data_IF_093923929008
#
_entry.id   IF_093923929008
#
_cell.length_a   1.000
_cell.length_b   1.000
_cell.length_c   1.000
_cell.angle_alpha   90.00
_cell.angle_beta   90.00
_cell.angle_gamma   90.00
#
_symmetry.space_group_name_H-M   'P 1'
#
loop_
_entity.id
_entity.type
_entity.pdbx_description
1 polymer ?
#
# COMPACT_ATOMS: atom_id res chain seq x y z
N UNK A 1 -22.94 -7.99 -27.42
CA UNK A 1 -22.96 -8.10 -26.12
C UNK A 1 -21.98 -7.29 -25.82
N UNK A 2 -22.15 -6.14 -25.55
CA UNK A 2 -21.51 -5.35 -24.37
C UNK A 2 -21.02 -5.24 -23.08
N UNK A 3 -19.61 -5.38 -22.70
CA UNK A 3 -19.11 -5.27 -21.72
C UNK A 3 -19.12 -4.35 -20.32
N UNK A 4 -19.40 -3.28 -21.20
CA UNK A 4 -19.91 -1.66 -20.59
C UNK A 4 -19.12 -1.16 -19.39
N UNK A 5 -17.27 -1.75 -19.58
CA UNK A 5 -16.06 -1.12 -18.97
C UNK A 5 -16.33 -1.60 -17.74
N UNK A 6 -17.03 -2.94 -17.41
CA UNK A 6 -16.86 -3.47 -15.76
C UNK A 6 -16.04 -5.12 -16.36
N UNK A 7 -15.17 -5.16 -14.85
CA UNK A 7 -14.25 -6.07 -14.85
C UNK A 7 -14.76 -6.69 -13.32
N UNK A 8 -14.27 -7.83 -12.87
CA UNK A 8 -14.11 -8.46 -11.51
C UNK A 8 -13.00 -9.42 -11.78
N UNK A 9 -11.76 -9.21 -10.06
CA UNK A 9 -11.11 -9.71 -10.64
C UNK A 9 -10.91 -10.57 -9.00
N UNK A 10 -10.85 -11.85 -9.02
CA UNK A 10 -10.39 -12.68 -7.96
C UNK A 10 -9.34 -13.03 -7.98
N UNK A 11 -8.31 -12.93 -7.05
CA UNK A 11 -6.66 -12.93 -6.88
C UNK A 11 -6.89 -14.13 -5.98
N UNK A 12 -6.20 -15.30 -6.39
CA UNK A 12 -5.32 -16.05 -5.16
C UNK A 12 -4.32 -15.86 -5.12
N UNK A 13 -3.51 -16.49 -3.57
CA UNK A 13 -2.25 -16.23 -3.19
C UNK A 13 -1.09 -17.08 -3.92
N UNK A 14 -0.71 -17.12 -3.92
CA UNK A 14 0.93 -17.67 -4.57
C UNK A 14 0.97 -19.12 -4.40
N UNK A 15 0.47 -19.98 -2.93
CA UNK A 15 0.41 -20.95 -2.34
C UNK A 15 -0.87 -21.78 -2.46
N UNK A 16 -1.84 -21.28 -2.87
CA UNK A 16 -3.08 -21.64 -3.76
C UNK A 16 -3.09 -22.80 -4.84
N UNK A 17 -3.50 -24.03 -4.56
CA UNK A 17 -4.27 -24.78 -5.42
C UNK A 17 -5.24 -24.38 -6.37
N UNK A 18 -5.63 -23.14 -5.87
CA UNK A 18 -6.55 -22.91 -6.74
C UNK A 18 -6.39 -21.51 -8.25
N UNK A 19 -7.50 -21.55 -8.83
CA UNK A 19 -7.40 -20.56 -10.18
C UNK A 19 -7.88 -19.21 -9.94
N UNK A 20 -6.78 -18.23 -10.16
CA UNK A 20 -7.58 -16.65 -10.60
C UNK A 20 -8.68 -16.80 -11.54
N UNK A 21 -9.36 -15.28 -11.22
CA UNK A 21 -10.48 -15.46 -12.39
C UNK A 21 -10.49 -14.07 -12.32
N UNK A 22 -10.59 -14.04 -13.52
CA UNK A 22 -11.08 -12.50 -13.86
C UNK A 22 -12.49 -13.01 -14.84
N UNK A 23 -13.49 -12.26 -14.38
CA UNK A 23 -15.05 -11.80 -15.44
C UNK A 23 -15.39 -10.57 -15.71
N UNK A 24 -15.85 -10.24 -17.05
CA UNK A 24 -16.22 -8.93 -17.28
C UNK A 24 -17.98 -9.30 -17.99
N UNK A 25 -18.21 -7.65 -18.02
CA UNK A 25 -19.67 -7.53 -18.40
C UNK A 25 -20.51 -7.78 -17.45
N UNK A 26 -22.08 -8.00 -17.49
CA UNK A 26 -22.44 -8.59 -16.75
C UNK A 26 -22.52 -9.64 -15.20
N UNK A 27 -21.11 -10.50 -15.87
CA UNK A 27 -20.68 -11.60 -14.95
C UNK A 27 -19.48 -11.29 -13.92
N UNK A 28 -19.36 -9.60 -14.03
CA UNK A 28 -18.51 -9.07 -13.02
C UNK A 28 -19.12 -8.28 -11.99
N UNK A 29 -20.62 -8.50 -12.04
CA UNK A 29 -21.51 -7.85 -10.89
C UNK A 29 -21.24 -8.15 -9.47
N UNK A 30 -20.73 -8.23 -8.59
CA UNK A 30 -20.60 -8.26 -7.24
C UNK A 30 -22.03 -8.07 -6.43
N UNK A 31 -23.10 -8.38 -6.03
CA UNK A 31 -24.08 -8.18 -5.05
C UNK A 31 -23.89 -8.82 -4.04
N UNK A 32 -24.37 -9.06 -2.72
CA UNK A 32 -24.66 -9.43 -1.63
C UNK A 32 -25.04 -8.63 -0.70
N UNK A 33 -24.64 -9.48 0.84
CA UNK A 33 -24.70 -8.12 2.58
C UNK A 33 -23.43 -7.68 2.48
N UNK A 34 -22.26 -8.62 2.24
CA UNK A 34 -20.90 -8.51 2.31
C UNK A 34 -20.17 -7.65 1.31
N UNK A 35 -20.78 -6.77 0.25
CA UNK A 35 -20.11 -6.08 -0.29
C UNK A 35 -20.14 -4.76 0.02
N UNK A 36 -18.64 -3.81 -0.05
CA UNK A 36 -18.82 -2.47 -0.42
C UNK A 36 -18.05 -1.79 -1.43
N UNK A 37 -18.34 -0.62 -1.64
CA UNK A 37 -17.96 0.16 -2.73
C UNK A 37 -16.84 1.43 -2.44
N UNK A 38 -16.05 1.86 -3.13
CA UNK A 38 -15.59 3.27 -3.40
C UNK A 38 -15.46 3.83 -4.37
N UNK A 39 -16.07 5.06 -4.99
CA UNK A 39 -15.49 5.68 -6.26
C UNK A 39 -13.99 5.62 -6.39
N UNK A 40 -14.29 5.30 -8.22
CA UNK A 40 -13.06 5.07 -8.88
C UNK A 40 -12.73 6.71 -9.04
N UNK A 41 -11.48 7.09 -8.91
CA UNK A 41 -11.30 8.67 -9.22
C UNK A 41 -10.17 8.81 -10.82
N UNK A 42 -11.17 9.37 -12.00
CA UNK A 42 -11.04 9.61 -12.85
C UNK A 42 -9.47 10.82 -13.09
N UNK A 43 -8.59 10.93 -13.20
CA UNK A 43 -7.19 11.47 -13.35
C UNK A 43 -6.72 12.27 -14.85
N UNK A 44 -6.44 13.15 -15.42
CA UNK A 44 -6.28 13.78 -16.57
C UNK A 44 -5.62 12.14 -17.26
N UNK A 45 -4.81 11.66 -16.82
CA UNK A 45 -4.32 9.93 -16.92
C UNK A 45 -5.41 9.03 -16.90
N UNK A 46 -6.08 8.09 -17.91
CA UNK A 46 -6.53 7.05 -18.08
C UNK A 46 -5.43 5.94 -17.13
N UNK A 47 -4.48 5.50 -17.39
CA UNK A 47 -3.33 5.10 -16.84
C UNK A 47 -4.00 3.92 -15.74
N UNK A 48 -4.26 4.12 -14.44
CA UNK A 48 -4.52 3.32 -13.27
C UNK A 48 -5.92 3.74 -12.97
N UNK A 49 -6.52 2.76 -12.08
CA UNK A 49 -7.81 3.15 -10.84
C UNK A 49 -7.56 3.67 -9.49
N UNK A 50 -7.27 5.20 -9.83
CA UNK A 50 -7.13 5.71 -8.79
C UNK A 50 -8.59 5.85 -7.28
N UNK A 51 -8.12 5.56 -5.92
CA UNK A 51 -9.06 5.49 -5.22
C UNK A 51 -8.86 6.93 -4.51
N UNK A 52 -9.57 7.17 -3.41
CA UNK A 52 -9.29 8.37 -2.09
C UNK A 52 -9.23 7.50 -0.78
N UNK A 53 -7.65 7.13 -0.48
CA UNK A 53 -7.33 6.82 0.80
C UNK A 53 -7.55 7.66 2.07
N UNK A 54 -8.02 7.65 3.04
CA UNK A 54 -7.97 8.77 4.34
C UNK A 54 -7.28 8.44 5.69
N UNK A 55 -7.37 7.26 6.00
CA UNK A 55 -6.90 6.85 7.12
C UNK A 55 -6.37 5.26 7.15
N UNK A 56 -4.93 5.23 7.66
CA UNK A 56 -4.99 3.10 8.05
C UNK A 56 -5.25 3.27 9.66
N UNK A 57 -6.39 2.14 10.34
CA UNK A 57 -6.16 1.86 11.93
C UNK A 57 -5.72 0.77 11.88
N UNK A 58 -4.57 0.58 13.21
CA UNK A 58 -3.73 -0.40 13.90
C UNK A 58 -4.07 -0.15 15.01
N UNK A 59 -5.01 -1.72 15.51
CA UNK A 59 -5.94 -1.40 16.57
C UNK A 59 -6.21 -0.18 16.74
N UNK A 60 -6.17 0.31 18.27
CA UNK A 60 -6.83 1.31 18.63
C UNK A 60 -6.77 2.72 17.91
N UNK A 61 -4.70 2.46 17.21
CA UNK A 61 -4.60 3.58 16.59
C UNK A 61 -4.89 3.53 15.31
N UNK A 62 -5.56 5.20 15.14
CA UNK A 62 -5.45 5.60 13.43
C UNK A 62 -4.40 6.14 13.24
N UNK A 63 -4.16 6.40 11.84
CA UNK A 63 -3.22 7.55 11.45
C UNK A 63 -3.90 7.75 9.94
N UNK A 64 -3.69 8.81 10.31
CA UNK A 64 -4.51 9.80 8.81
C UNK A 64 -3.20 9.39 7.58
N UNK A 65 -3.80 9.51 6.59
CA UNK A 65 -2.82 10.22 5.53
C UNK A 65 -1.98 10.89 5.36
N UNK A 66 -2.22 12.42 6.06
CA UNK A 66 -1.01 13.39 5.83
C UNK A 66 -0.92 13.60 7.41
N UNK A 67 -0.85 12.57 8.82
CA UNK A 67 0.11 12.26 9.68
C UNK A 67 1.80 12.79 9.47
N UNK A 68 1.48 14.00 9.46
CA UNK A 68 2.99 14.76 9.67
C UNK A 68 3.47 14.71 10.88
N UNK A 69 4.26 13.96 11.63
CA UNK A 69 4.82 13.86 12.70
C UNK A 69 5.17 15.72 13.32
N UNK A 70 4.68 16.36 14.39
CA UNK A 70 4.47 17.68 14.69
C UNK A 70 3.85 18.61 13.85
N UNK A 71 3.25 18.11 13.23
CA UNK A 71 2.35 18.85 12.58
C UNK A 71 0.88 19.52 13.20
N UNK A 72 0.22 20.23 13.56
CA UNK A 72 -0.96 20.29 14.11
C UNK A 72 -2.04 20.75 13.07
N UNK A 73 -1.56 20.81 12.07
CA UNK A 73 -2.60 20.96 10.81
C UNK A 73 -3.14 19.68 10.05
N UNK A 74 -4.80 19.44 10.64
CA UNK A 74 -5.28 18.25 9.37
C UNK A 74 -5.10 18.80 8.30
N UNK A 75 -4.31 17.81 7.46
CA UNK A 75 -4.33 18.75 5.40
C UNK A 75 -5.17 17.66 5.72
N UNK A 76 -5.60 18.22 4.65
CA UNK A 76 -6.99 18.25 3.91
C UNK A 76 -6.12 16.35 2.83
N UNK A 77 -7.28 15.75 2.92
CA UNK A 77 -6.95 14.35 2.07
C UNK A 77 -7.19 14.50 0.77
N UNK A 78 -6.06 14.39 -0.23
CA UNK A 78 -5.80 14.66 -1.26
C UNK A 78 -6.27 13.81 -2.07
N UNK A 79 -7.49 13.70 -2.65
CA UNK A 79 -8.54 12.75 -3.58
C UNK A 79 -7.06 11.83 -4.59
N UNK A 80 -7.85 10.74 -5.04
CA UNK A 80 -6.71 9.95 -6.48
C UNK A 80 -5.67 9.72 -5.69
N UNK A 81 -4.80 9.79 -4.18
CA UNK A 81 -3.58 9.61 -3.89
C UNK A 81 -3.75 8.08 -3.62
N UNK A 82 -4.26 6.87 -4.13
CA UNK A 82 -3.76 5.54 -4.02
C UNK A 82 -3.99 4.62 -5.52
N UNK A 83 -3.13 4.03 -5.89
CA UNK A 83 -4.23 3.14 -7.10
C UNK A 83 -4.34 2.03 -6.65
N UNK A 84 -4.75 1.38 -7.43
CA UNK A 84 -5.21 -0.45 -7.56
C UNK A 84 -4.00 -1.05 -8.81
N UNK A 85 -3.19 -1.49 -7.96
CA UNK A 85 -2.25 -2.39 -8.64
C UNK A 85 -2.35 -3.70 -9.01
N UNK A 86 -2.52 -4.65 -9.75
CA UNK A 86 -2.53 -5.84 -9.64
C UNK A 86 -1.05 -6.70 -10.34
N UNK A 87 -0.01 -5.63 -10.38
CA UNK A 87 1.15 -6.02 -11.08
C UNK A 87 2.23 -6.13 -9.90
N UNK A 88 1.99 -5.72 -8.69
CA UNK A 88 2.97 -5.45 -7.72
C UNK A 88 2.46 -6.46 -6.74
N UNK A 89 3.60 -7.01 -6.09
CA UNK A 89 2.95 -8.07 -4.68
C UNK A 89 2.94 -7.30 -3.13
N UNK A 90 3.63 -5.64 -3.35
CA UNK A 90 3.71 -4.91 -2.32
C UNK A 90 2.74 -3.83 -2.36
N UNK A 91 2.41 -3.42 -1.14
CA UNK A 91 1.79 -2.25 -1.02
C UNK A 91 2.40 -0.60 -0.58
N UNK A 92 2.35 -0.45 -1.79
CA UNK A 92 3.37 0.35 -1.43
C UNK A 92 2.96 1.80 -0.68
N UNK A 93 2.95 2.28 0.14
CA UNK A 93 2.93 3.55 1.37
C UNK A 93 3.95 5.31 1.03
N UNK A 94 3.09 6.19 1.15
CA UNK A 94 3.91 7.30 1.20
C UNK A 94 4.71 7.61 2.34
N UNK A 95 5.79 8.45 2.75
CA UNK A 95 6.92 7.81 3.76
C UNK A 95 6.54 7.91 4.79
N UNK A 96 5.76 9.33 5.11
CA UNK A 96 5.26 9.53 6.49
C UNK A 96 4.42 8.67 6.91
N UNK A 97 3.59 8.35 6.08
CA UNK A 97 2.27 6.95 6.77
C UNK A 97 3.25 5.59 6.84
N UNK A 98 4.06 5.22 5.86
CA UNK A 98 4.58 4.11 6.52
C UNK A 98 5.71 4.27 7.23
N UNK A 99 5.98 5.06 8.10
CA UNK A 99 7.10 5.68 9.49
C UNK A 99 5.93 5.44 10.16
N UNK A 100 4.84 5.90 10.53
CA UNK A 100 3.88 5.33 11.35
C UNK A 100 3.55 4.55 11.37
N UNK A 101 3.20 3.68 10.47
CA UNK A 101 2.55 2.41 10.29
C UNK A 101 3.45 1.47 11.16
N UNK A 102 4.76 1.91 10.42
CA UNK A 102 5.87 0.67 11.21
C UNK A 102 6.10 1.03 12.47
N UNK A 103 6.34 2.24 13.19
CA UNK A 103 6.38 2.50 14.26
C UNK A 103 4.74 1.69 15.67
N UNK A 104 3.93 2.29 14.81
CA UNK A 104 2.76 1.69 15.56
C UNK A 104 2.71 0.27 15.68
N UNK A 105 3.22 -0.30 14.96
CA UNK A 105 3.26 -2.04 14.47
C UNK A 105 3.98 -2.53 15.27
N UNK A 106 5.52 -1.68 15.13
CA UNK A 106 6.29 -2.11 16.44
C UNK A 106 5.93 -2.33 17.56
N UNK A 107 5.18 -1.11 18.22
CA UNK A 107 4.70 -1.30 19.63
C UNK A 107 3.78 -2.45 19.72
N UNK A 108 2.90 -2.56 19.30
CA UNK A 108 1.28 -2.83 19.03
C UNK A 108 1.88 -4.73 18.92
N UNK A 109 2.89 -5.13 17.88
CA UNK A 109 3.01 -6.44 17.83
C UNK A 109 4.20 -6.97 18.67
N UNK A 110 4.07 -7.49 19.58
CA UNK A 110 5.56 -8.27 20.69
C UNK A 110 5.95 -9.64 19.72
N UNK A 111 7.26 -9.70 19.75
CA UNK A 111 7.53 -10.67 19.20
C UNK A 111 9.03 -10.64 19.19
N UNK A 112 10.08 -11.79 18.76
CA UNK A 112 11.32 -11.30 18.18
C UNK A 112 11.65 -10.62 16.86
N UNK A 113 11.80 -10.16 16.41
CA UNK A 113 12.13 -9.28 15.28
C UNK A 113 13.41 -9.81 14.90
N UNK A 114 13.55 -9.88 13.41
CA UNK A 114 14.58 -10.69 12.36
C UNK A 114 14.88 -9.59 11.75
N UNK A 115 15.83 -9.53 11.16
CA UNK A 115 16.65 -9.11 10.11
C UNK A 115 15.77 -9.88 8.82
N UNK A 116 15.51 -8.62 7.66
CA UNK A 116 15.41 -8.89 7.12
C UNK A 116 16.55 -9.15 5.39
N UNK A 117 16.67 -10.68 5.40
CA UNK A 117 18.05 -10.91 4.59
C UNK A 117 18.24 -10.31 3.48
N UNK A 118 17.14 -10.11 2.56
CA UNK A 118 17.12 -9.17 1.65
C UNK A 118 17.07 -7.76 1.96
N UNK A 119 17.28 -6.91 2.91
CA UNK A 119 16.97 -5.83 3.26
C UNK A 119 15.70 -4.87 2.61
N UNK A 120 14.64 -5.30 2.36
CA UNK A 120 13.50 -4.59 1.39
C UNK A 120 12.10 -4.77 2.55
N UNK A 121 12.41 -5.47 3.68
CA UNK A 121 10.99 -5.41 4.32
C UNK A 121 11.76 -4.87 6.01
N UNK A 122 11.01 -4.03 6.61
CA UNK A 122 11.70 -4.07 7.75
C UNK A 122 10.73 -4.08 8.82
N UNK A 123 9.66 -5.38 8.75
CA UNK A 123 9.00 -5.80 9.44
C UNK A 123 9.19 -7.05 9.45
N UNK A 124 9.87 -7.84 9.63
CA UNK A 124 9.87 -9.41 9.59
C UNK A 124 9.83 -9.73 11.60
N UNK A 125 8.89 -10.50 11.82
CA UNK A 125 9.09 -11.51 13.06
C UNK A 125 9.04 -13.12 12.80
N UNK A 126 9.92 -13.53 13.51
CA UNK A 126 9.93 -14.78 13.99
C UNK A 126 8.88 -15.44 14.08
N UNK A 127 8.05 -16.53 13.81
CA UNK A 127 7.18 -17.25 14.13
C UNK A 127 7.14 -18.01 15.67
N UNK A 128 6.66 -17.48 16.63
CA UNK A 128 6.21 -18.09 17.77
C UNK A 128 6.25 -19.71 17.26
N UNK A 129 6.49 -20.49 18.96
CA UNK A 129 6.80 -21.97 18.58
C UNK A 129 5.39 -22.42 18.52
N UNK A 130 4.37 -21.99 19.26
CA UNK A 130 2.94 -22.34 19.05
C UNK A 130 2.10 -22.34 17.73
N UNK A 131 2.94 -21.54 16.89
CA UNK A 131 2.52 -20.48 15.28
C UNK A 131 1.58 -19.69 15.13
N UNK A 132 1.16 -18.96 16.61
CA UNK A 132 -0.14 -18.14 16.88
C UNK A 132 1.15 -17.04 16.50
N UNK A 133 0.66 -16.32 15.38
CA UNK A 133 1.65 -14.71 15.09
C UNK A 133 0.48 -13.42 15.43
N UNK A 134 -0.27 -13.00 16.56
CA UNK A 134 -1.01 -12.30 16.68
C UNK A 134 -0.81 -10.87 16.14
N UNK A 135 -1.48 -10.64 14.84
CA UNK A 135 -0.84 -9.34 14.81
C UNK A 135 -2.47 -8.23 14.77
N UNK A 136 -2.24 -7.17 15.32
CA UNK A 136 -3.10 -6.32 15.57
C UNK A 136 -3.95 -6.22 14.13
N UNK A 137 -5.35 -5.28 14.50
CA UNK A 137 -6.32 -5.56 13.47
C UNK A 137 -5.80 -4.54 12.36
N UNK A 138 -5.20 -4.28 11.29
CA UNK A 138 -5.23 -3.32 10.31
C UNK A 138 -6.56 -2.98 9.23
N UNK A 139 -6.96 -1.47 9.51
CA UNK A 139 -8.05 -1.42 8.62
C UNK A 139 -7.68 -0.25 7.67
N UNK A 140 -7.80 -0.25 6.20
CA UNK A 140 -7.38 0.64 5.58
C UNK A 140 -8.87 1.69 5.26
N UNK A 141 -8.89 2.75 5.68
CA UNK A 141 -10.03 3.53 5.18
C UNK A 141 -10.65 4.19 4.03
N UNK A 142 -11.23 4.07 2.97
CA UNK A 142 -11.21 4.93 1.61
C UNK A 142 -12.50 5.43 2.09
N UNK A 143 -12.63 6.55 0.99
CA UNK A 143 -13.58 7.13 1.25
C UNK A 143 -15.38 6.20 0.61
N UNK A 144 -16.25 5.91 1.65
CA UNK A 144 -17.65 5.51 1.85
C UNK A 144 -17.21 4.01 2.14
N UNK A 145 -15.78 3.07 2.73
CA UNK A 145 -15.45 2.03 2.76
C UNK A 145 -14.08 1.86 3.52
N UNK A 146 -14.21 0.79 3.95
CA UNK A 146 -13.13 0.26 4.96
C UNK A 146 -12.89 -1.23 4.46
N UNK A 147 -11.60 -1.46 4.89
CA UNK A 147 -10.88 -2.75 4.28
C UNK A 147 -10.12 -3.57 5.12
N UNK A 148 -10.51 -4.63 5.55
CA UNK A 148 -9.44 -5.48 6.61
C UNK A 148 -8.70 -6.26 6.40
N UNK A 149 -7.10 -5.77 6.07
CA UNK A 149 -5.73 -5.99 6.17
C UNK A 149 -5.01 -7.12 6.68
N UNK A 150 -5.63 -7.17 7.76
CA UNK A 150 -4.56 -8.01 8.73
C UNK A 150 -4.33 -9.51 8.15
N UNK A 151 -4.86 -10.36 7.83
CA UNK A 151 -4.41 -11.71 7.75
C UNK A 151 -3.86 -11.75 6.33
N UNK A 152 -4.49 -11.07 5.28
CA UNK A 152 -4.03 -10.74 3.59
C UNK A 152 -2.99 -10.20 3.33
N UNK A 153 -2.35 -9.05 4.23
CA UNK A 153 -0.85 -8.88 4.38
C UNK A 153 0.26 -9.48 5.05
N UNK A 154 -0.05 -10.76 5.53
CA UNK A 154 0.88 -11.02 6.18
C UNK A 154 1.78 -12.62 4.94
N UNK A 155 2.91 -12.62 4.75
CA UNK A 155 3.63 -13.20 3.97
C UNK A 155 4.39 -14.28 4.68
N UNK A 156 4.20 -15.52 4.96
CA UNK A 156 5.24 -16.45 5.73
C UNK A 156 6.19 -16.52 4.88
N UNK A 157 7.83 -16.69 4.94
CA UNK A 157 9.18 -16.64 4.54
C UNK A 157 9.51 -18.56 5.46
N UNK A 158 10.79 -18.68 4.56
CA UNK A 158 10.84 -20.03 4.11
C UNK A 158 11.12 -20.14 5.32
N UNK A 159 11.78 -19.41 6.88
CA UNK A 159 12.21 -20.37 7.43
C UNK A 159 11.40 -19.94 8.88
N UNK A 160 10.14 -19.70 9.02
CA UNK A 160 9.49 -20.01 10.02
C UNK A 160 9.23 -18.25 10.24
N UNK A 161 9.42 -17.45 9.70
CA UNK A 161 9.15 -16.31 10.08
C UNK A 161 8.27 -15.62 9.06
N UNK A 162 7.18 -14.27 9.40
CA UNK A 162 6.45 -13.46 8.85
C UNK A 162 7.00 -11.68 8.91
N UNK A 163 6.25 -11.41 7.62
CA UNK A 163 6.37 -10.37 7.16
C UNK A 163 5.29 -9.29 7.10
N UNK A 164 5.10 -8.75 7.34
CA UNK A 164 3.88 -7.78 6.23
C UNK A 164 4.46 -7.21 5.02
N UNK A 165 3.62 -7.18 4.02
CA UNK A 165 3.95 -6.45 3.01
C UNK A 165 3.56 -4.79 2.10
N UNK A 166 4.01 -4.29 3.38
CA UNK A 166 4.04 -2.75 3.01
C UNK A 166 5.51 -2.25 3.31
N UNK A 167 5.33 -1.13 2.43
CA UNK A 167 6.91 -0.79 2.10
C UNK A 167 6.54 0.63 1.63
N UNK A 168 7.84 1.77 2.07
CA UNK A 168 7.88 2.94 1.77
C UNK A 168 8.20 3.42 0.35
N UNK A 169 6.79 4.34 -0.25
CA UNK A 169 7.33 4.66 -1.66
C UNK A 169 8.34 6.08 -1.63
N UNK A 170 9.43 5.19 -1.89
CA UNK A 170 10.80 5.57 -2.24
C UNK A 170 10.56 6.52 -3.54
N UNK A 171 9.99 7.59 -3.68
CA UNK A 171 10.50 8.52 -4.56
C UNK A 171 11.72 8.96 -4.50
N UNK A 172 12.98 8.32 -4.63
CA UNK A 172 13.95 8.51 -4.37
C UNK A 172 13.89 8.58 -6.28
N UNK A 173 13.38 9.81 -6.77
CA UNK A 173 12.83 10.52 -8.07
C UNK A 173 14.34 9.94 -8.83
N UNK A 174 14.14 9.53 -9.85
CA UNK A 174 14.64 9.82 -11.62
C UNK A 174 15.21 11.22 -11.58
N UNK A 175 16.03 11.86 -10.39
CA UNK A 175 16.66 12.25 -10.60
C UNK A 175 16.97 13.00 -12.08
N UNK A 176 16.41 13.61 -12.75
CA UNK A 176 17.36 13.57 -14.04
C UNK A 176 18.16 13.88 -13.95
N UNK A 177 19.19 13.68 -14.50
CA UNK A 177 21.00 13.63 -14.94
C UNK A 177 20.80 15.56 -14.94
N UNK A 178 20.84 16.23 -13.80
CA UNK A 178 21.19 17.83 -14.37
C UNK A 178 22.36 18.00 -15.34
N UNK A 179 21.91 18.88 -16.14
CA UNK A 179 22.77 19.20 -17.36
C UNK A 179 23.58 19.91 -16.51
N UNK A 180 24.83 18.87 -16.81
CA UNK A 180 26.29 19.85 -16.46
C UNK A 180 26.52 20.83 -16.78
N UNK A 181 27.00 21.68 -15.44
CA UNK A 181 27.25 22.85 -15.35
C UNK A 181 27.53 23.79 -17.02
N UNK A 182 26.83 24.84 -17.02
CA UNK A 182 27.15 25.85 -18.03
C UNK A 182 28.65 26.22 -17.74
N UNK A 183 29.42 25.85 -18.69
CA UNK A 183 30.32 26.43 -18.46
C UNK A 183 30.80 28.31 -18.77
N UNK A 184 31.44 29.25 -18.36
CA UNK A 184 31.56 30.64 -18.02
C UNK A 184 32.00 31.14 -19.47
N UNK A 185 30.93 31.99 -19.77
CA UNK A 185 31.45 32.74 -20.94
C UNK A 185 32.74 33.09 -20.80
N UNK A 186 33.78 33.70 -21.58
CA UNK A 186 34.66 34.14 -21.59
C UNK A 186 34.29 35.56 -22.47
N UNK A 187 34.29 36.40 -21.34
CA UNK A 187 33.89 38.09 -21.92
C UNK A 187 35.37 38.31 -22.78
N UNK A 188 35.15 38.69 -23.92
CA UNK A 188 36.18 39.38 -24.46
C UNK A 188 35.38 40.59 -24.87
N UNK A 189 36.10 41.63 -23.66
CA UNK A 189 36.39 42.87 -24.03
C UNK A 189 37.24 43.10 -24.95
N UNK A 190 36.80 44.13 -25.96
CA UNK A 190 37.79 45.08 -27.16
C UNK A 190 38.56 45.82 -26.26
#
# INVERSE_FOLDING_TARGET
MTIGGKFSYYLVTLDSKSFSKISFGLKAIVTGPNYSSTPIVQKSSNTFYYLTFESVSVGNEALAYNDIPNSNSKALVEESNIIIDSGTTLTFLFSSLYEGLESTLKKLIGGNRISDPQGLFVLCYKLPSNGEFNTPSIIAHFTRTDAELTRRNLRRGGEGWHRLTFVAQNFRGLKGRSPSKKLPRRDTSA
#
